data_IF_377798981319
#
_entry.id   IF_377798981319
#
_cell.length_a   1.000
_cell.length_b   1.000
_cell.length_c   1.000
_cell.angle_alpha   90.00
_cell.angle_beta   90.00
_cell.angle_gamma   90.00
#
_symmetry.space_group_name_H-M   'P 1'
#
loop_
_entity.id
_entity.type
_entity.pdbx_description
1 polymer ?
2 non-polymer ?
3 water ?
#
# COMPACT_ATOMS: atom_id res chain seq x y z
N UNK A 1 -6.44 -25.92 -0.76
CA UNK A 1 -5.20 -25.62 -1.47
C UNK A 1 -4.03 -26.37 -0.84
N UNK A 2 -3.01 -26.65 -1.65
CA UNK A 2 -1.83 -27.39 -1.20
C UNK A 2 -0.64 -26.46 -1.05
N UNK A 3 0.44 -27.01 -0.50
CA UNK A 3 1.64 -26.22 -0.28
C UNK A 3 2.29 -25.77 -1.57
N UNK A 4 2.30 -26.64 -2.59
CA UNK A 4 2.82 -26.26 -3.90
C UNK A 4 2.02 -25.12 -4.49
N UNK A 5 0.69 -25.14 -4.28
CA UNK A 5 -0.15 -24.05 -4.75
C UNK A 5 0.22 -22.74 -4.09
N UNK A 6 0.46 -22.78 -2.77
CA UNK A 6 0.77 -21.56 -2.03
C UNK A 6 2.10 -20.98 -2.48
N UNK A 7 3.11 -21.83 -2.70
CA UNK A 7 4.38 -21.32 -3.20
C UNK A 7 4.21 -20.67 -4.57
N UNK A 8 3.44 -21.30 -5.44
CA UNK A 8 3.23 -20.77 -6.79
C UNK A 8 2.61 -19.38 -6.75
N UNK A 9 1.73 -19.13 -5.79
CA UNK A 9 1.02 -17.85 -5.76
C UNK A 9 1.66 -16.80 -4.88
N UNK A 10 2.37 -17.20 -3.82
CA UNK A 10 2.75 -16.30 -2.75
C UNK A 10 4.24 -16.10 -2.58
N UNK A 11 5.07 -16.91 -3.24
CA UNK A 11 6.52 -16.78 -3.14
C UNK A 11 7.04 -16.03 -4.36
N UNK A 12 7.67 -14.87 -4.13
CA UNK A 12 8.19 -14.07 -5.22
C UNK A 12 9.71 -14.01 -5.28
N UNK A 13 10.41 -14.41 -4.22
CA UNK A 13 11.86 -14.43 -4.24
C UNK A 13 12.35 -15.76 -4.84
N UNK A 14 13.67 -15.89 -4.99
CA UNK A 14 14.26 -17.06 -5.64
C UNK A 14 14.55 -18.17 -4.62
N UNK A 15 13.50 -18.65 -3.97
CA UNK A 15 13.62 -19.75 -3.04
C UNK A 15 12.45 -20.71 -3.21
N UNK A 16 12.41 -21.72 -2.34
CA UNK A 16 11.37 -22.75 -2.35
C UNK A 16 10.58 -22.73 -1.04
N UNK A 17 10.50 -21.58 -0.40
CA UNK A 17 9.92 -21.53 0.93
C UNK A 17 9.22 -20.19 1.16
N UNK A 18 8.30 -20.21 2.12
CA UNK A 18 7.63 -19.00 2.57
C UNK A 18 8.22 -18.58 3.91
N UNK A 19 8.75 -17.38 3.98
CA UNK A 19 9.26 -16.80 5.21
C UNK A 19 8.15 -15.99 5.91
N UNK A 20 8.41 -15.55 7.14
CA UNK A 20 7.33 -14.92 7.90
C UNK A 20 6.80 -13.67 7.21
N UNK A 21 7.66 -12.86 6.59
CA UNK A 21 7.14 -11.67 5.91
C UNK A 21 6.18 -12.04 4.78
N UNK A 22 6.51 -13.07 3.99
CA UNK A 22 5.61 -13.51 2.92
C UNK A 22 4.31 -14.03 3.50
N UNK A 23 4.38 -14.75 4.62
CA UNK A 23 3.19 -15.33 5.21
C UNK A 23 2.30 -14.26 5.82
N UNK A 24 2.88 -13.32 6.57
CA UNK A 24 2.05 -12.26 7.15
C UNK A 24 1.38 -11.44 6.05
N UNK A 25 2.12 -11.07 5.00
CA UNK A 25 1.49 -10.29 3.94
C UNK A 25 0.33 -11.04 3.30
N UNK A 26 0.49 -12.34 3.03
CA UNK A 26 -0.59 -13.11 2.45
C UNK A 26 -1.74 -13.26 3.42
N UNK A 27 -1.46 -13.32 4.72
CA UNK A 27 -2.52 -13.30 5.71
C UNK A 27 -3.31 -12.01 5.69
N UNK A 28 -2.64 -10.88 5.49
CA UNK A 28 -3.35 -9.61 5.43
C UNK A 28 -4.24 -9.54 4.20
N UNK A 29 -3.74 -10.02 3.05
CA UNK A 29 -4.56 -10.06 1.84
C UNK A 29 -5.78 -10.96 2.04
N UNK A 30 -5.58 -12.09 2.71
CA UNK A 30 -6.66 -13.05 2.88
C UNK A 30 -7.74 -12.52 3.82
N UNK A 31 -7.34 -11.81 4.88
CA UNK A 31 -8.29 -11.17 5.77
C UNK A 31 -9.32 -10.38 4.98
N UNK A 32 -8.87 -9.52 4.08
CA UNK A 32 -9.79 -8.72 3.27
C UNK A 32 -10.57 -9.60 2.30
N UNK A 33 -9.93 -10.61 1.73
CA UNK A 33 -10.57 -11.43 0.72
C UNK A 33 -11.73 -12.24 1.28
N UNK A 34 -11.70 -12.56 2.58
CA UNK A 34 -12.75 -13.36 3.20
C UNK A 34 -13.76 -12.50 3.95
N UNK A 35 -13.75 -11.19 3.73
CA UNK A 35 -14.55 -10.24 4.48
C UNK A 35 -15.49 -9.55 3.48
N UNK A 36 -16.64 -10.16 3.17
CA UNK A 36 -17.49 -9.63 2.08
C UNK A 36 -18.54 -8.61 2.49
N UNK A 37 -18.60 -8.22 3.75
CA UNK A 37 -19.68 -7.38 4.25
C UNK A 37 -19.33 -5.90 4.35
N UNK A 38 -18.18 -5.48 3.83
CA UNK A 38 -17.87 -4.07 3.71
C UNK A 38 -17.38 -3.38 4.95
N UNK A 39 -16.99 -4.13 5.97
CA UNK A 39 -16.44 -3.57 7.19
C UNK A 39 -14.92 -3.83 7.21
N UNK A 40 -14.29 -3.60 8.36
CA UNK A 40 -12.86 -3.89 8.50
C UNK A 40 -12.60 -5.01 9.50
N UNK A 41 -13.63 -5.82 9.79
CA UNK A 41 -13.60 -6.74 10.91
C UNK A 41 -14.13 -8.11 10.47
N UNK A 42 -13.51 -9.15 11.00
CA UNK A 42 -14.02 -10.50 10.81
C UNK A 42 -14.91 -10.90 11.97
N UNK A 43 -16.13 -11.32 11.66
CA UNK A 43 -17.05 -11.86 12.65
C UNK A 43 -16.93 -13.38 12.64
N UNK A 44 -17.51 -14.03 13.66
CA UNK A 44 -17.27 -15.47 13.81
C UNK A 44 -17.76 -16.25 12.60
N UNK A 45 -18.87 -15.83 11.99
CA UNK A 45 -19.34 -16.52 10.80
C UNK A 45 -18.34 -16.46 9.66
N UNK A 46 -17.65 -15.31 9.53
CA UNK A 46 -16.66 -15.15 8.47
C UNK A 46 -15.44 -16.04 8.63
N UNK A 47 -15.14 -16.49 9.85
CA UNK A 47 -13.93 -17.27 10.10
C UNK A 47 -14.18 -18.76 10.22
N UNK A 48 -15.42 -19.22 10.03
CA UNK A 48 -15.70 -20.65 10.09
C UNK A 48 -14.79 -21.42 9.16
N UNK A 49 -14.33 -22.58 9.61
CA UNK A 49 -13.48 -23.41 8.78
C UNK A 49 -12.05 -22.96 8.67
N UNK A 50 -11.71 -21.81 9.24
CA UNK A 50 -10.36 -21.31 9.28
C UNK A 50 -9.85 -21.17 10.70
N UNK A 51 -10.69 -20.73 11.63
CA UNK A 51 -10.32 -20.54 13.03
C UNK A 51 -11.25 -21.34 13.92
N UNK A 52 -10.74 -21.72 15.09
CA UNK A 52 -11.52 -22.38 16.12
C UNK A 52 -11.96 -21.37 17.18
N UNK A 53 -12.87 -21.82 18.05
CA UNK A 53 -13.26 -21.01 19.20
C UNK A 53 -12.07 -20.75 20.11
N UNK A 54 -11.12 -21.69 20.19
CA UNK A 54 -9.93 -21.49 21.02
C UNK A 54 -9.03 -20.39 20.46
N UNK A 55 -8.97 -20.25 19.13
CA UNK A 55 -8.21 -19.17 18.53
C UNK A 55 -8.80 -17.82 18.89
N UNK A 56 -10.13 -17.71 18.85
CA UNK A 56 -10.80 -16.47 19.25
C UNK A 56 -10.53 -16.16 20.71
N UNK A 57 -10.63 -17.16 21.58
CA UNK A 57 -10.37 -16.93 23.00
C UNK A 57 -8.94 -16.47 23.24
N UNK A 58 -7.99 -17.01 22.49
CA UNK A 58 -6.59 -16.67 22.71
C UNK A 58 -6.25 -15.30 22.15
N UNK A 59 -6.79 -14.95 20.99
CA UNK A 59 -6.35 -13.75 20.27
C UNK A 59 -7.28 -12.55 20.41
N UNK A 60 -8.56 -12.76 20.67
CA UNK A 60 -9.52 -11.65 20.75
C UNK A 60 -9.70 -11.29 22.22
N UNK A 61 -8.86 -10.38 22.72
CA UNK A 61 -8.81 -10.08 24.14
C UNK A 61 -9.40 -8.72 24.49
N UNK A 62 -10.10 -8.09 23.57
CA UNK A 62 -10.57 -6.72 23.71
C UNK A 62 -12.07 -6.64 24.00
N UNK A 63 -12.72 -7.76 24.22
CA UNK A 63 -14.10 -7.74 24.70
C UNK A 63 -15.16 -7.57 23.64
N UNK A 64 -14.78 -7.57 22.36
CA UNK A 64 -15.70 -7.37 21.26
C UNK A 64 -16.06 -8.71 20.61
N UNK A 65 -16.81 -8.64 19.52
CA UNK A 65 -17.15 -9.79 18.70
C UNK A 65 -16.50 -9.71 17.33
N UNK A 66 -15.39 -8.97 17.23
CA UNK A 66 -14.75 -8.65 15.96
C UNK A 66 -13.26 -8.95 16.03
N UNK A 67 -12.77 -9.68 15.02
CA UNK A 67 -11.34 -9.84 14.85
C UNK A 67 -10.83 -8.73 13.94
N UNK A 68 -10.01 -7.85 14.50
CA UNK A 68 -9.29 -6.86 13.73
C UNK A 68 -8.06 -7.50 13.09
N UNK A 69 -7.44 -6.78 12.17
CA UNK A 69 -6.33 -7.35 11.38
C UNK A 69 -5.24 -7.90 12.29
N UNK A 70 -4.93 -7.20 13.38
CA UNK A 70 -3.82 -7.66 14.22
C UNK A 70 -4.16 -8.95 14.94
N UNK A 71 -5.41 -9.12 15.38
CA UNK A 71 -5.78 -10.35 16.07
C UNK A 71 -5.74 -11.56 15.13
N UNK A 72 -6.20 -11.38 13.89
CA UNK A 72 -6.07 -12.39 12.85
C UNK A 72 -4.60 -12.76 12.62
N UNK A 73 -3.74 -11.75 12.44
CA UNK A 73 -2.35 -12.04 12.12
C UNK A 73 -1.61 -12.66 13.31
N UNK A 74 -2.01 -12.34 14.54
CA UNK A 74 -1.40 -12.99 15.71
C UNK A 74 -1.58 -14.50 15.64
N UNK A 75 -2.78 -14.94 15.28
CA UNK A 75 -3.04 -16.38 15.18
C UNK A 75 -2.17 -16.99 14.11
N UNK A 76 -2.07 -16.29 12.97
CA UNK A 76 -1.26 -16.78 11.86
C UNK A 76 0.20 -16.94 12.26
N UNK A 77 0.76 -15.97 12.99
CA UNK A 77 2.15 -16.12 13.40
C UNK A 77 2.33 -17.32 14.32
N UNK A 78 1.38 -17.56 15.23
CA UNK A 78 1.46 -18.75 16.07
C UNK A 78 1.38 -20.03 15.23
N UNK A 79 0.50 -20.05 14.24
CA UNK A 79 0.41 -21.23 13.39
C UNK A 79 1.65 -21.44 12.56
N UNK A 80 2.31 -20.35 12.15
CA UNK A 80 3.57 -20.47 11.41
C UNK A 80 4.60 -21.22 12.23
N UNK A 81 4.75 -20.85 13.51
CA UNK A 81 5.70 -21.52 14.40
C UNK A 81 5.39 -23.00 14.53
N UNK A 82 4.11 -23.35 14.67
CA UNK A 82 3.75 -24.76 14.82
C UNK A 82 4.02 -25.57 13.56
N UNK A 83 3.87 -24.96 12.38
CA UNK A 83 4.15 -25.64 11.13
C UNK A 83 5.63 -25.78 10.82
N UNK A 84 6.47 -24.88 11.35
CA UNK A 84 7.89 -24.81 11.01
C UNK A 84 8.64 -25.84 11.84
N UNK A 85 8.50 -27.10 11.44
CA UNK A 85 8.97 -28.22 12.25
C UNK A 85 10.49 -28.21 12.47
N UNK A 86 11.26 -27.62 11.56
CA UNK A 86 12.70 -27.57 11.72
C UNK A 86 13.21 -26.19 12.15
N UNK A 87 12.34 -25.31 12.61
CA UNK A 87 12.72 -24.09 13.33
C UNK A 87 13.51 -23.08 12.52
N UNK A 88 13.60 -23.23 11.19
CA UNK A 88 14.48 -22.37 10.42
C UNK A 88 13.83 -21.08 9.92
N UNK A 89 12.57 -20.80 10.30
CA UNK A 89 11.89 -19.59 9.86
C UNK A 89 11.41 -19.64 8.43
N UNK A 90 11.41 -20.80 7.81
CA UNK A 90 10.96 -20.96 6.44
C UNK A 90 9.99 -22.13 6.41
N UNK A 91 8.89 -21.97 5.67
CA UNK A 91 7.96 -23.07 5.47
C UNK A 91 8.14 -23.61 4.06
N UNK A 92 8.58 -24.86 3.96
CA UNK A 92 8.68 -25.54 2.69
C UNK A 92 7.38 -26.28 2.39
N UNK A 93 7.31 -26.89 1.20
CA UNK A 93 6.09 -27.56 0.77
C UNK A 93 5.71 -28.70 1.73
N UNK A 94 6.69 -29.47 2.20
CA UNK A 94 6.37 -30.57 3.10
C UNK A 94 5.80 -30.06 4.42
N UNK A 95 6.34 -28.96 4.93
CA UNK A 95 5.79 -28.38 6.16
C UNK A 95 4.40 -27.82 5.92
N UNK A 96 4.18 -27.20 4.74
CA UNK A 96 2.86 -26.64 4.42
C UNK A 96 1.82 -27.73 4.25
N UNK A 97 2.22 -28.91 3.78
CA UNK A 97 1.26 -29.99 3.58
C UNK A 97 1.02 -30.80 4.85
N UNK A 98 1.78 -30.58 5.92
CA UNK A 98 1.55 -31.28 7.18
C UNK A 98 0.24 -30.79 7.80
N UNK A 99 -0.23 -31.51 8.82
CA UNK A 99 -1.46 -31.09 9.50
C UNK A 99 -1.35 -29.65 10.01
N UNK A 100 -0.23 -29.32 10.66
CA UNK A 100 -0.03 -27.95 11.15
C UNK A 100 0.09 -26.96 10.00
N UNK A 101 0.71 -27.38 8.88
CA UNK A 101 0.82 -26.50 7.73
C UNK A 101 -0.51 -26.17 7.11
N UNK A 102 -1.46 -27.10 7.16
CA UNK A 102 -2.81 -26.83 6.67
C UNK A 102 -3.45 -25.65 7.39
N UNK A 103 -3.14 -25.48 8.67
CA UNK A 103 -3.65 -24.35 9.41
C UNK A 103 -3.09 -23.03 8.95
N UNK A 104 -1.84 -23.01 8.48
CA UNK A 104 -1.31 -21.82 7.80
C UNK A 104 -2.02 -21.60 6.47
N UNK A 105 -2.21 -22.68 5.70
CA UNK A 105 -2.75 -22.53 4.35
C UNK A 105 -4.13 -21.88 4.37
N UNK A 106 -4.97 -22.23 5.35
CA UNK A 106 -6.33 -21.69 5.39
C UNK A 106 -6.36 -20.23 5.82
N UNK A 107 -5.24 -19.67 6.24
CA UNK A 107 -5.18 -18.25 6.57
C UNK A 107 -4.46 -17.41 5.52
N UNK A 108 -3.80 -18.03 4.55
CA UNK A 108 -3.02 -17.29 3.56
C UNK A 108 -3.54 -17.42 2.15
N UNK A 109 -4.55 -18.25 1.93
CA UNK A 109 -5.23 -18.25 0.64
C UNK A 109 -6.71 -18.44 0.86
N UNK A 110 -7.48 -17.66 0.13
CA UNK A 110 -8.93 -17.76 0.21
C UNK A 110 -9.34 -19.19 -0.16
N UNK B 1 -0.87 15.95 13.40
CA UNK B 1 -1.97 16.90 13.47
C UNK B 1 -2.57 16.92 14.87
N UNK B 2 -3.70 17.60 15.02
CA UNK B 2 -4.42 17.63 16.29
C UNK B 2 -5.45 16.52 16.33
N UNK B 3 -6.01 16.31 17.51
CA UNK B 3 -7.07 15.32 17.65
C UNK B 3 -8.28 15.66 16.81
N UNK B 4 -8.69 16.94 16.84
CA UNK B 4 -9.82 17.37 16.02
C UNK B 4 -9.53 17.17 14.53
N UNK B 5 -8.31 17.53 14.09
CA UNK B 5 -7.95 17.33 12.70
C UNK B 5 -7.92 15.85 12.34
N UNK B 6 -7.51 14.99 13.28
CA UNK B 6 -7.50 13.55 13.00
C UNK B 6 -8.93 13.01 12.89
N UNK B 7 -9.82 13.46 13.78
CA UNK B 7 -11.22 13.05 13.69
C UNK B 7 -11.84 13.54 12.38
N UNK B 8 -11.54 14.78 11.97
CA UNK B 8 -12.05 15.29 10.70
C UNK B 8 -11.51 14.48 9.52
N UNK B 9 -10.26 14.04 9.61
CA UNK B 9 -9.68 13.26 8.53
C UNK B 9 -10.37 11.91 8.35
N UNK B 10 -10.90 11.34 9.45
CA UNK B 10 -11.63 10.08 9.41
C UNK B 10 -13.14 10.28 9.28
N UNK B 11 -13.57 11.42 8.75
CA UNK B 11 -14.99 11.74 8.57
C UNK B 11 -15.76 11.60 9.88
N UNK B 12 -15.32 12.35 10.88
CA UNK B 12 -15.96 12.39 12.18
C UNK B 12 -16.01 13.83 12.69
N UNK B 13 -16.90 14.07 13.64
CA UNK B 13 -17.10 15.41 14.20
C UNK B 13 -16.14 15.66 15.37
N UNK B 14 -16.10 16.91 15.82
CA UNK B 14 -15.10 17.33 16.80
C UNK B 14 -15.28 16.67 18.16
N UNK B 15 -16.51 16.32 18.53
CA UNK B 15 -16.76 15.70 19.83
C UNK B 15 -16.99 14.19 19.71
N UNK B 16 -16.61 13.60 18.58
CA UNK B 16 -16.68 12.15 18.37
C UNK B 16 -15.41 11.49 18.92
N UNK B 17 -15.32 10.18 18.76
CA UNK B 17 -14.16 9.45 19.29
C UNK B 17 -13.80 8.31 18.36
N UNK B 18 -12.58 7.82 18.52
CA UNK B 18 -12.08 6.70 17.74
C UNK B 18 -12.07 5.44 18.58
N UNK B 19 -12.53 4.34 18.01
CA UNK B 19 -12.48 3.05 18.68
C UNK B 19 -11.46 2.15 18.00
N UNK B 20 -11.23 0.97 18.58
CA UNK B 20 -10.04 0.23 18.21
C UNK B 20 -10.10 -0.27 16.76
N UNK B 21 -11.30 -0.66 16.27
CA UNK B 21 -11.36 -1.17 14.89
C UNK B 21 -10.94 -0.10 13.88
N UNK B 22 -11.43 1.14 14.04
CA UNK B 22 -11.05 2.20 13.11
C UNK B 22 -9.57 2.52 13.22
N UNK B 23 -9.04 2.50 14.44
CA UNK B 23 -7.63 2.78 14.66
C UNK B 23 -6.74 1.71 14.01
N UNK B 24 -7.09 0.44 14.21
CA UNK B 24 -6.27 -0.64 13.63
C UNK B 24 -6.31 -0.56 12.11
N UNK B 25 -7.49 -0.31 11.53
CA UNK B 25 -7.56 -0.21 10.08
C UNK B 25 -6.71 0.94 9.56
N UNK B 26 -6.79 2.10 10.22
CA UNK B 26 -5.94 3.22 9.82
C UNK B 26 -4.45 2.90 10.01
N UNK B 27 -4.11 2.18 11.09
CA UNK B 27 -2.74 1.75 11.28
C UNK B 27 -2.24 0.84 10.18
N UNK B 28 -3.10 -0.05 9.69
CA UNK B 28 -2.70 -0.96 8.61
C UNK B 28 -2.44 -0.19 7.32
N UNK B 29 -3.29 0.80 7.02
CA UNK B 29 -3.08 1.63 5.84
C UNK B 29 -1.79 2.42 5.96
N UNK B 30 -1.53 2.96 7.15
CA UNK B 30 -0.33 3.77 7.37
C UNK B 30 0.95 2.93 7.22
N UNK B 31 0.93 1.68 7.69
CA UNK B 31 2.07 0.79 7.54
C UNK B 31 2.56 0.78 6.09
N UNK B 32 1.63 0.55 5.16
CA UNK B 32 2.01 0.48 3.76
C UNK B 32 2.38 1.86 3.23
N UNK B 33 1.70 2.92 3.69
CA UNK B 33 1.95 4.26 3.18
C UNK B 33 3.33 4.80 3.57
N UNK B 34 3.90 4.35 4.68
CA UNK B 34 5.22 4.79 5.11
C UNK B 34 6.30 3.81 4.68
N UNK B 35 6.00 2.91 3.74
CA UNK B 35 6.90 1.84 3.33
C UNK B 35 7.15 1.97 1.82
N UNK B 36 8.01 2.90 1.41
CA UNK B 36 8.16 3.22 -0.02
C UNK B 36 9.15 2.38 -0.81
N UNK B 37 9.68 1.29 -0.24
CA UNK B 37 10.72 0.52 -0.91
C UNK B 37 10.23 -0.75 -1.59
N UNK B 38 8.92 -0.99 -1.66
CA UNK B 38 8.40 -2.10 -2.43
C UNK B 38 8.43 -3.44 -1.73
N UNK B 39 8.79 -3.48 -0.45
CA UNK B 39 8.77 -4.69 0.33
C UNK B 39 7.49 -4.72 1.18
N UNK B 40 7.38 -5.70 2.07
CA UNK B 40 6.24 -5.75 2.98
C UNK B 40 6.66 -5.53 4.43
N UNK B 41 7.80 -4.90 4.65
CA UNK B 41 8.45 -4.83 5.96
C UNK B 41 8.93 -3.40 6.25
N UNK B 42 8.74 -2.97 7.49
CA UNK B 42 9.29 -1.70 7.94
C UNK B 42 10.67 -1.93 8.54
N UNK B 43 11.66 -1.24 7.97
CA UNK B 43 12.99 -1.19 8.55
C UNK B 43 13.10 0.00 9.48
N UNK B 44 14.14 0.00 10.31
CA UNK B 44 14.23 1.05 11.32
C UNK B 44 14.27 2.44 10.69
N UNK B 45 14.89 2.57 9.52
CA UNK B 45 14.94 3.88 8.89
C UNK B 45 13.60 4.38 8.42
N UNK B 46 12.64 3.46 8.26
CA UNK B 46 11.28 3.84 7.87
C UNK B 46 10.43 4.20 9.09
N UNK B 47 10.85 3.89 10.31
CA UNK B 47 10.03 4.17 11.48
C UNK B 47 10.59 5.26 12.39
N UNK B 48 11.69 5.90 11.99
CA UNK B 48 12.27 6.98 12.80
C UNK B 48 11.25 8.08 13.03
N UNK B 49 11.18 8.54 14.28
CA UNK B 49 10.22 9.54 14.66
C UNK B 49 8.85 9.01 14.98
N UNK B 50 8.56 7.75 14.68
CA UNK B 50 7.29 7.15 15.02
C UNK B 50 7.41 6.09 16.10
N UNK B 51 8.49 5.33 16.09
CA UNK B 51 8.69 4.25 17.05
C UNK B 51 10.06 4.39 17.71
N UNK B 52 10.13 3.95 18.96
CA UNK B 52 11.38 3.98 19.71
C UNK B 52 12.09 2.63 19.64
N UNK B 53 13.36 2.63 20.08
CA UNK B 53 14.08 1.37 20.22
C UNK B 53 13.37 0.41 21.17
N UNK B 54 12.78 0.94 22.24
CA UNK B 54 12.06 0.07 23.17
C UNK B 54 10.81 -0.54 22.54
N UNK B 55 10.14 0.21 21.65
CA UNK B 55 9.00 -0.36 20.91
C UNK B 55 9.44 -1.56 20.08
N UNK B 56 10.54 -1.41 19.36
CA UNK B 56 11.07 -2.53 18.59
C UNK B 56 11.42 -3.72 19.48
N UNK B 57 12.06 -3.47 20.63
CA UNK B 57 12.41 -4.57 21.52
C UNK B 57 11.17 -5.28 22.05
N UNK B 58 10.08 -4.56 22.29
CA UNK B 58 8.88 -5.20 22.82
C UNK B 58 8.14 -6.00 21.75
N UNK B 59 8.04 -5.46 20.53
CA UNK B 59 7.15 -6.00 19.52
C UNK B 59 7.83 -6.91 18.52
N UNK B 60 9.12 -6.72 18.25
CA UNK B 60 9.84 -7.48 17.24
C UNK B 60 10.53 -8.65 17.93
N UNK B 61 9.83 -9.78 18.00
CA UNK B 61 10.27 -10.92 18.82
C UNK B 61 10.84 -12.06 17.98
N UNK B 62 11.04 -11.85 16.68
CA UNK B 62 11.37 -12.93 15.76
C UNK B 62 12.82 -12.94 15.29
N UNK B 63 13.67 -12.07 15.85
CA UNK B 63 15.09 -12.11 15.57
C UNK B 63 15.53 -11.41 14.31
N UNK B 64 14.63 -10.73 13.61
CA UNK B 64 14.93 -10.07 12.34
C UNK B 64 15.15 -8.58 12.58
N UNK B 65 15.36 -7.85 11.49
CA UNK B 65 15.47 -6.40 11.56
C UNK B 65 14.27 -5.72 10.90
N UNK B 66 13.12 -6.41 10.88
CA UNK B 66 11.97 -5.95 10.11
C UNK B 66 10.68 -6.06 10.91
N UNK B 67 9.88 -4.99 10.88
CA UNK B 67 8.54 -5.06 11.45
C UNK B 67 7.58 -5.51 10.38
N UNK B 68 6.95 -6.67 10.59
CA UNK B 68 5.83 -7.08 9.78
C UNK B 68 4.56 -6.38 10.28
N UNK B 69 3.48 -6.52 9.54
CA UNK B 69 2.26 -5.78 9.86
C UNK B 69 1.76 -6.06 11.27
N UNK B 70 1.84 -7.33 11.71
CA UNK B 70 1.33 -7.65 13.04
C UNK B 70 2.16 -7.00 14.15
N UNK B 71 3.49 -6.92 13.96
CA UNK B 71 4.34 -6.32 14.99
C UNK B 71 4.08 -4.82 15.09
N UNK B 72 3.92 -4.16 13.95
CA UNK B 72 3.51 -2.74 13.94
C UNK B 72 2.18 -2.54 14.66
N UNK B 73 1.18 -3.35 14.32
CA UNK B 73 -0.13 -3.14 14.93
C UNK B 73 -0.14 -3.48 16.41
N UNK B 74 0.76 -4.37 16.86
CA UNK B 74 0.86 -4.65 18.30
C UNK B 74 1.24 -3.39 19.05
N UNK B 75 2.20 -2.63 18.52
CA UNK B 75 2.60 -1.38 19.15
C UNK B 75 1.44 -0.39 19.17
N UNK B 76 0.69 -0.32 18.07
CA UNK B 76 -0.45 0.60 18.02
C UNK B 76 -1.51 0.24 19.06
N UNK B 77 -1.81 -1.04 19.22
CA UNK B 77 -2.79 -1.40 20.24
C UNK B 77 -2.29 -1.02 21.64
N UNK B 78 -0.99 -1.21 21.91
CA UNK B 78 -0.43 -0.79 23.20
C UNK B 78 -0.58 0.72 23.38
N UNK B 79 -0.31 1.49 22.32
CA UNK B 79 -0.40 2.94 22.42
C UNK B 79 -1.83 3.41 22.58
N UNK B 80 -2.78 2.72 21.96
CA UNK B 80 -4.18 3.07 22.12
C UNK B 80 -4.57 2.99 23.58
N UNK B 81 -4.17 1.90 24.24
CA UNK B 81 -4.48 1.72 25.66
C UNK B 81 -3.85 2.81 26.51
N UNK B 82 -2.60 3.20 26.21
CA UNK B 82 -1.94 4.23 27.01
C UNK B 82 -2.60 5.59 26.82
N UNK B 83 -3.04 5.90 25.60
CA UNK B 83 -3.69 7.16 25.36
C UNK B 83 -5.11 7.20 25.90
N UNK B 84 -5.71 6.03 26.10
CA UNK B 84 -7.06 5.91 26.61
C UNK B 84 -6.99 6.00 28.15
N UNK B 85 -6.82 7.23 28.63
CA UNK B 85 -6.52 7.47 30.04
C UNK B 85 -7.62 6.95 30.96
N UNK B 86 -8.86 6.92 30.50
CA UNK B 86 -9.97 6.41 31.30
C UNK B 86 -10.36 4.99 30.95
N UNK B 87 -9.70 4.38 29.95
CA UNK B 87 -9.84 2.96 29.64
C UNK B 87 -11.25 2.58 29.18
N UNK B 88 -12.01 3.52 28.62
CA UNK B 88 -13.34 3.22 28.11
C UNK B 88 -13.37 2.67 26.69
N UNK B 89 -12.23 2.48 26.05
CA UNK B 89 -12.18 1.95 24.71
C UNK B 89 -12.35 2.97 23.61
N UNK B 90 -12.38 4.26 23.95
CA UNK B 90 -12.58 5.32 22.98
C UNK B 90 -11.54 6.40 23.20
N UNK B 91 -11.07 6.98 22.09
CA UNK B 91 -10.13 8.11 22.16
C UNK B 91 -10.85 9.37 21.68
N UNK B 92 -11.04 10.31 22.61
CA UNK B 92 -11.58 11.61 22.25
C UNK B 92 -10.49 12.49 21.65
N UNK B 93 -10.91 13.65 21.16
CA UNK B 93 -9.95 14.64 20.67
C UNK B 93 -8.93 14.98 21.76
N UNK B 94 -9.38 15.19 23.00
CA UNK B 94 -8.46 15.54 24.09
C UNK B 94 -7.47 14.41 24.36
N UNK B 95 -7.92 13.17 24.32
CA UNK B 95 -6.98 12.07 24.52
C UNK B 95 -5.99 11.98 23.37
N UNK B 96 -6.46 12.23 22.14
CA UNK B 96 -5.55 12.25 21.01
C UNK B 96 -4.53 13.37 21.11
N UNK B 97 -4.89 14.49 21.75
CA UNK B 97 -4.00 15.63 21.83
C UNK B 97 -2.95 15.47 22.92
N UNK B 98 -3.11 14.52 23.82
CA UNK B 98 -2.14 14.27 24.89
C UNK B 98 -0.84 13.75 24.29
N UNK B 99 0.20 13.72 25.12
CA UNK B 99 1.48 13.18 24.66
C UNK B 99 1.36 11.72 24.22
N UNK B 100 0.59 10.92 24.97
CA UNK B 100 0.38 9.53 24.58
C UNK B 100 -0.49 9.43 23.32
N UNK B 101 -1.47 10.32 23.21
CA UNK B 101 -2.30 10.33 22.01
C UNK B 101 -1.52 10.67 20.76
N UNK B 102 -0.51 11.53 20.89
CA UNK B 102 0.37 11.84 19.77
C UNK B 102 0.99 10.58 19.21
N UNK B 103 1.30 9.62 20.08
CA UNK B 103 1.89 8.38 19.66
C UNK B 103 0.93 7.53 18.84
N UNK B 104 -0.37 7.61 19.14
CA UNK B 104 -1.36 6.99 18.27
C UNK B 104 -1.40 7.70 16.92
N UNK B 105 -1.41 9.03 16.93
CA UNK B 105 -1.56 9.79 15.68
C UNK B 105 -0.43 9.49 14.69
N UNK B 106 0.81 9.35 15.17
CA UNK B 106 1.92 9.09 14.24
C UNK B 106 1.86 7.69 13.64
N UNK B 107 0.96 6.84 14.13
CA UNK B 107 0.79 5.50 13.57
C UNK B 107 -0.47 5.35 12.72
N UNK B 108 -1.39 6.32 12.75
CA UNK B 108 -2.62 6.23 11.97
C UNK B 108 -2.70 7.25 10.84
N UNK B 109 -1.71 8.12 10.72
CA UNK B 109 -1.63 9.08 9.62
C UNK B 109 -0.16 9.26 9.26
N UNK B 110 0.12 9.37 7.97
CA UNK B 110 1.46 9.60 7.48
C UNK B 110 1.97 10.92 8.05
N UNK C 1 -6.79 18.74 5.20
CA UNK C 1 -5.61 19.12 5.96
C UNK C 1 -5.05 20.46 5.50
N UNK C 2 -4.07 20.97 6.24
CA UNK C 2 -3.43 22.24 5.91
C UNK C 2 -2.09 22.01 5.24
N UNK C 3 -1.55 23.09 4.67
CA UNK C 3 -0.23 23.03 4.06
C UNK C 3 0.85 22.63 5.05
N UNK C 4 0.80 23.21 6.26
CA UNK C 4 1.76 22.85 7.29
C UNK C 4 1.67 21.37 7.64
N UNK C 5 0.45 20.84 7.75
CA UNK C 5 0.29 19.42 8.04
C UNK C 5 0.86 18.54 6.93
N UNK C 6 0.78 18.99 5.67
CA UNK C 6 1.26 18.19 4.56
C UNK C 6 2.78 18.14 4.51
N UNK C 7 3.43 19.28 4.76
CA UNK C 7 4.89 19.29 4.85
C UNK C 7 5.37 18.41 5.98
N UNK C 8 4.71 18.50 7.15
CA UNK C 8 5.09 17.66 8.29
C UNK C 8 4.92 16.18 7.96
N UNK C 9 3.88 15.83 7.17
CA UNK C 9 3.67 14.45 6.78
C UNK C 9 4.76 13.94 5.83
N UNK C 10 5.41 14.84 5.09
CA UNK C 10 6.54 14.47 4.26
C UNK C 10 7.87 14.77 4.92
N UNK C 11 7.87 14.94 6.25
CA UNK C 11 9.07 15.20 7.05
C UNK C 11 9.86 16.39 6.52
N UNK C 12 9.16 17.50 6.30
CA UNK C 12 9.77 18.74 5.85
C UNK C 12 9.53 19.83 6.87
N UNK C 13 10.38 20.86 6.82
CA UNK C 13 10.26 21.98 7.73
C UNK C 13 9.07 22.85 7.32
N UNK C 14 8.68 23.76 8.22
CA UNK C 14 7.48 24.57 7.99
C UNK C 14 7.66 25.52 6.81
N UNK C 15 8.89 25.90 6.49
CA UNK C 15 9.18 26.81 5.39
C UNK C 15 9.76 26.10 4.16
N UNK C 16 9.64 24.78 4.11
CA UNK C 16 10.08 24.03 2.94
C UNK C 16 8.97 24.04 1.87
N UNK C 17 9.23 23.37 0.76
CA UNK C 17 8.26 23.30 -0.31
C UNK C 17 8.33 21.94 -0.97
N UNK C 18 7.33 21.64 -1.79
CA UNK C 18 7.24 20.36 -2.47
C UNK C 18 7.43 20.55 -3.95
N UNK C 19 8.32 19.76 -4.55
CA UNK C 19 8.52 19.72 -5.99
C UNK C 19 7.67 18.60 -6.60
N UNK C 20 7.61 18.60 -7.93
CA UNK C 20 6.69 17.67 -8.61
C UNK C 20 7.06 16.22 -8.32
N UNK C 21 8.35 15.89 -8.27
CA UNK C 21 8.72 14.50 -7.96
C UNK C 21 8.18 14.08 -6.59
N UNK C 22 8.21 14.97 -5.61
CA UNK C 22 7.74 14.63 -4.28
C UNK C 22 6.22 14.46 -4.27
N UNK C 23 5.52 15.30 -5.03
CA UNK C 23 4.08 15.24 -5.08
C UNK C 23 3.60 13.99 -5.80
N UNK C 24 4.24 13.64 -6.93
CA UNK C 24 3.83 12.44 -7.66
C UNK C 24 4.05 11.21 -6.82
N UNK C 25 5.17 11.15 -6.09
CA UNK C 25 5.42 10.01 -5.20
C UNK C 25 4.35 9.91 -4.13
N UNK C 26 4.01 11.02 -3.48
CA UNK C 26 2.98 10.97 -2.44
C UNK C 26 1.61 10.64 -3.03
N UNK C 27 1.36 11.06 -4.27
CA UNK C 27 0.12 10.68 -4.93
C UNK C 27 0.04 9.19 -5.20
N UNK C 28 1.16 8.57 -5.55
CA UNK C 28 1.19 7.14 -5.78
C UNK C 28 0.94 6.38 -4.48
N UNK C 29 1.52 6.87 -3.38
CA UNK C 29 1.26 6.30 -2.06
C UNK C 29 -0.20 6.42 -1.69
N UNK C 30 -0.81 7.57 -1.98
CA UNK C 30 -2.19 7.80 -1.58
C UNK C 30 -3.16 6.95 -2.40
N UNK C 31 -2.86 6.75 -3.69
CA UNK C 31 -3.67 5.85 -4.53
C UNK C 31 -3.89 4.51 -3.83
N UNK C 32 -2.81 3.88 -3.37
CA UNK C 32 -2.93 2.60 -2.70
C UNK C 32 -3.63 2.74 -1.35
N UNK C 33 -3.35 3.83 -0.62
CA UNK C 33 -3.90 3.97 0.72
C UNK C 33 -5.40 4.15 0.73
N UNK C 34 -5.97 4.73 -0.33
CA UNK C 34 -7.39 4.96 -0.42
C UNK C 34 -8.12 3.85 -1.17
N UNK C 35 -7.46 2.70 -1.37
CA UNK C 35 -7.99 1.58 -2.13
C UNK C 35 -8.11 0.37 -1.22
N UNK C 36 -9.22 0.23 -0.49
CA UNK C 36 -9.31 -0.81 0.56
C UNK C 36 -9.99 -2.10 0.12
N UNK C 37 -10.31 -2.27 -1.16
CA UNK C 37 -11.09 -3.43 -1.62
C UNK C 37 -10.21 -4.53 -2.21
N UNK C 38 -8.90 -4.45 -2.06
CA UNK C 38 -8.05 -5.55 -2.47
C UNK C 38 -7.71 -5.62 -3.94
N UNK C 39 -8.10 -4.63 -4.73
CA UNK C 39 -7.77 -4.58 -6.15
C UNK C 39 -6.59 -3.62 -6.37
N UNK C 40 -6.29 -3.33 -7.64
CA UNK C 40 -5.25 -2.37 -7.98
C UNK C 40 -5.81 -1.12 -8.64
N UNK C 41 -7.11 -0.89 -8.49
CA UNK C 41 -7.84 0.11 -9.25
C UNK C 41 -8.73 0.94 -8.35
N UNK C 42 -8.82 2.25 -8.65
CA UNK C 42 -9.79 3.12 -7.99
C UNK C 42 -11.10 3.15 -8.77
N UNK C 43 -12.19 2.80 -8.10
CA UNK C 43 -13.52 2.97 -8.65
C UNK C 43 -14.04 4.35 -8.27
N UNK C 44 -15.14 4.77 -8.89
CA UNK C 44 -15.56 6.15 -8.74
C UNK C 44 -15.86 6.48 -7.29
N UNK C 45 -16.46 5.55 -6.55
CA UNK C 45 -16.72 5.79 -5.14
C UNK C 45 -15.46 6.02 -4.33
N UNK C 46 -14.39 5.29 -4.65
CA UNK C 46 -13.14 5.47 -3.92
C UNK C 46 -12.52 6.85 -4.16
N UNK C 47 -12.93 7.56 -5.20
CA UNK C 47 -12.38 8.88 -5.47
C UNK C 47 -13.32 10.00 -5.05
N UNK C 48 -14.39 9.69 -4.33
CA UNK C 48 -15.37 10.70 -3.93
C UNK C 48 -14.73 11.75 -3.02
N UNK C 49 -15.04 13.02 -3.30
CA UNK C 49 -14.42 14.11 -2.57
C UNK C 49 -13.01 14.43 -3.01
N UNK C 50 -12.44 13.66 -3.93
CA UNK C 50 -11.08 13.89 -4.42
C UNK C 50 -11.04 14.23 -5.90
N UNK C 51 -11.90 13.62 -6.71
CA UNK C 51 -11.97 13.88 -8.14
C UNK C 51 -13.41 14.14 -8.52
N UNK C 52 -13.60 14.92 -9.57
CA UNK C 52 -14.93 15.19 -10.12
C UNK C 52 -15.18 14.26 -11.31
N UNK C 53 -16.45 14.19 -11.72
CA UNK C 53 -16.77 13.42 -12.93
C UNK C 53 -16.01 13.97 -14.14
N UNK C 54 -15.78 15.29 -14.17
CA UNK C 54 -15.02 15.87 -15.26
C UNK C 54 -13.56 15.40 -15.24
N UNK C 55 -12.99 15.21 -14.05
CA UNK C 55 -11.64 14.65 -13.96
C UNK C 55 -11.59 13.24 -14.52
N UNK C 56 -12.59 12.42 -14.20
CA UNK C 56 -12.65 11.07 -14.74
C UNK C 56 -12.72 11.09 -16.26
N UNK C 57 -13.54 11.97 -16.82
CA UNK C 57 -13.67 12.02 -18.26
C UNK C 57 -12.38 12.46 -18.94
N UNK C 58 -11.58 13.30 -18.27
CA UNK C 58 -10.32 13.75 -18.86
C UNK C 58 -9.27 12.65 -18.80
N UNK C 59 -9.19 11.94 -17.67
CA UNK C 59 -8.06 11.04 -17.43
C UNK C 59 -8.35 9.60 -17.82
N UNK C 60 -9.61 9.17 -17.81
CA UNK C 60 -9.95 7.76 -18.01
C UNK C 60 -10.36 7.57 -19.46
N UNK C 61 -9.40 7.17 -20.29
CA UNK C 61 -9.58 7.16 -21.74
C UNK C 61 -9.65 5.75 -22.31
N UNK C 62 -9.67 4.72 -21.46
CA UNK C 62 -9.59 3.34 -21.91
C UNK C 62 -10.93 2.62 -21.87
N UNK C 63 -12.03 3.34 -21.66
CA UNK C 63 -13.35 2.75 -21.75
C UNK C 63 -13.73 1.82 -20.61
N UNK C 64 -13.07 1.94 -19.46
CA UNK C 64 -13.37 1.12 -18.30
C UNK C 64 -14.04 1.97 -17.22
N UNK C 65 -14.29 1.36 -16.06
CA UNK C 65 -14.80 2.07 -14.90
C UNK C 65 -13.78 2.11 -13.77
N UNK C 66 -12.49 2.05 -14.11
CA UNK C 66 -11.42 1.94 -13.12
C UNK C 66 -10.30 2.93 -13.43
N UNK C 67 -9.84 3.65 -12.41
CA UNK C 67 -8.65 4.46 -12.53
C UNK C 67 -7.43 3.63 -12.18
N UNK C 68 -6.55 3.42 -13.15
CA UNK C 68 -5.23 2.87 -12.89
C UNK C 68 -4.30 3.99 -12.42
N UNK C 69 -3.12 3.61 -11.93
CA UNK C 69 -2.22 4.57 -11.30
C UNK C 69 -1.88 5.72 -12.23
N UNK C 70 -1.64 5.42 -13.51
CA UNK C 70 -1.25 6.48 -14.43
C UNK C 70 -2.37 7.49 -14.64
N UNK C 71 -3.62 7.04 -14.69
CA UNK C 71 -4.74 7.95 -14.88
C UNK C 71 -4.92 8.86 -13.67
N UNK C 72 -4.73 8.30 -12.47
CA UNK C 72 -4.78 9.09 -11.24
C UNK C 72 -3.68 10.15 -11.23
N UNK C 73 -2.43 9.76 -11.52
CA UNK C 73 -1.32 10.70 -11.47
C UNK C 73 -1.40 11.77 -12.56
N UNK C 74 -2.06 11.49 -13.69
CA UNK C 74 -2.26 12.52 -14.71
C UNK C 74 -2.98 13.72 -14.13
N UNK C 75 -4.05 13.46 -13.37
CA UNK C 75 -4.81 14.56 -12.77
C UNK C 75 -3.94 15.33 -11.78
N UNK C 76 -3.15 14.61 -11.00
CA UNK C 76 -2.34 15.25 -9.97
C UNK C 76 -1.29 16.18 -10.58
N UNK C 77 -0.66 15.75 -11.69
CA UNK C 77 0.32 16.64 -12.32
C UNK C 77 -0.33 17.95 -12.77
N UNK C 78 -1.56 17.88 -13.31
CA UNK C 78 -2.27 19.10 -13.68
C UNK C 78 -2.60 19.95 -12.46
N UNK C 79 -3.04 19.31 -11.38
CA UNK C 79 -3.38 20.05 -10.17
C UNK C 79 -2.15 20.72 -9.56
N UNK C 80 -0.98 20.08 -9.65
CA UNK C 80 0.24 20.71 -9.17
C UNK C 80 0.49 22.03 -9.89
N UNK C 81 0.37 22.03 -11.22
CA UNK C 81 0.59 23.25 -11.97
C UNK C 81 -0.38 24.35 -11.55
N UNK C 82 -1.65 24.00 -11.31
CA UNK C 82 -2.62 25.02 -10.92
C UNK C 82 -2.30 25.61 -9.55
N UNK C 83 -1.75 24.80 -8.64
CA UNK C 83 -1.43 25.28 -7.31
C UNK C 83 -0.14 26.10 -7.25
N UNK C 84 0.72 26.00 -8.27
CA UNK C 84 2.01 26.70 -8.24
C UNK C 84 1.81 28.13 -8.73
N UNK C 85 1.33 28.98 -7.81
CA UNK C 85 0.90 30.32 -8.17
C UNK C 85 2.04 31.20 -8.66
N UNK C 86 3.26 31.01 -8.15
CA UNK C 86 4.36 31.83 -8.65
C UNK C 86 5.23 31.10 -9.66
N UNK C 87 4.81 29.93 -10.11
CA UNK C 87 5.42 29.21 -11.24
C UNK C 87 6.91 28.97 -11.04
N UNK C 88 7.30 28.61 -9.82
CA UNK C 88 8.69 28.28 -9.55
C UNK C 88 8.94 26.79 -9.41
N UNK C 89 7.91 25.97 -9.62
CA UNK C 89 8.02 24.53 -9.48
C UNK C 89 8.01 24.02 -8.06
N UNK C 90 7.71 24.86 -7.09
CA UNK C 90 7.72 24.47 -5.69
C UNK C 90 6.40 24.92 -5.08
N UNK C 91 5.78 24.05 -4.28
CA UNK C 91 4.56 24.39 -3.56
C UNK C 91 4.90 24.62 -2.09
N UNK C 92 4.69 25.85 -1.62
CA UNK C 92 4.86 26.18 -0.22
C UNK C 92 3.62 25.82 0.57
N UNK C 93 3.72 25.96 1.90
CA UNK C 93 2.55 25.73 2.74
C UNK C 93 1.39 26.64 2.34
N UNK C 94 1.68 27.91 2.04
CA UNK C 94 0.61 28.84 1.65
C UNK C 94 -0.04 28.43 0.35
N UNK C 95 0.76 27.97 -0.63
CA UNK C 95 0.16 27.49 -1.87
C UNK C 95 -0.69 26.24 -1.65
N UNK C 96 -0.28 25.39 -0.72
CA UNK C 96 -1.08 24.21 -0.41
C UNK C 96 -2.38 24.56 0.30
N UNK C 97 -2.44 25.71 0.99
CA UNK C 97 -3.66 26.16 1.66
C UNK C 97 -4.68 26.77 0.70
N UNK C 98 -4.25 27.15 -0.51
CA UNK C 98 -5.14 27.79 -1.47
C UNK C 98 -6.15 26.78 -2.00
N UNK C 99 -7.14 27.28 -2.74
CA UNK C 99 -8.15 26.41 -3.33
C UNK C 99 -7.51 25.35 -4.23
N UNK C 100 -6.62 25.78 -5.13
CA UNK C 100 -5.92 24.82 -5.98
C UNK C 100 -5.04 23.90 -5.15
N UNK C 101 -4.42 24.43 -4.10
CA UNK C 101 -3.57 23.61 -3.28
C UNK C 101 -4.33 22.53 -2.53
N UNK C 102 -5.56 22.84 -2.10
CA UNK C 102 -6.41 21.82 -1.50
C UNK C 102 -6.70 20.70 -2.49
N UNK C 103 -6.78 21.02 -3.78
CA UNK C 103 -6.92 19.98 -4.79
C UNK C 103 -5.72 19.05 -4.87
N UNK C 104 -4.53 19.56 -4.56
CA UNK C 104 -3.37 18.68 -4.45
C UNK C 104 -3.47 17.85 -3.18
N UNK C 105 -3.86 18.47 -2.07
CA UNK C 105 -3.84 17.77 -0.78
C UNK C 105 -4.76 16.55 -0.78
N UNK C 106 -5.92 16.65 -1.44
CA UNK C 106 -6.85 15.52 -1.45
C UNK C 106 -6.35 14.34 -2.27
N UNK C 107 -5.26 14.52 -3.02
CA UNK C 107 -4.64 13.44 -3.76
C UNK C 107 -3.33 12.95 -3.17
N UNK C 108 -2.76 13.66 -2.19
CA UNK C 108 -1.49 13.27 -1.59
C UNK C 108 -1.61 12.94 -0.11
N UNK C 109 -2.80 13.01 0.46
CA UNK C 109 -3.02 12.63 1.85
C UNK C 109 -4.31 11.82 1.93
N UNK C 110 -4.28 10.76 2.72
CA UNK C 110 -5.49 10.00 2.91
C UNK C 110 -6.50 10.79 3.73
N UNK D 1 11.96 -13.30 -19.03
CA UNK D 1 12.22 -12.70 -20.34
C UNK D 1 11.18 -13.14 -21.36
N UNK D 2 10.35 -14.12 -20.98
CA UNK D 2 9.30 -14.63 -21.85
C UNK D 2 7.93 -14.29 -21.28
N UNK D 3 6.92 -14.41 -22.14
CA UNK D 3 5.55 -14.17 -21.70
C UNK D 3 5.10 -15.17 -20.64
N UNK D 4 5.56 -16.42 -20.75
CA UNK D 4 5.24 -17.41 -19.73
C UNK D 4 5.78 -16.98 -18.36
N UNK D 5 6.98 -16.40 -18.33
CA UNK D 5 7.55 -15.95 -17.06
C UNK D 5 6.72 -14.83 -16.45
N UNK D 6 6.21 -13.92 -17.29
CA UNK D 6 5.41 -12.82 -16.78
C UNK D 6 4.03 -13.28 -16.35
N UNK D 7 3.44 -14.24 -17.07
CA UNK D 7 2.09 -14.70 -16.75
C UNK D 7 2.07 -15.44 -15.41
N UNK D 8 3.06 -16.28 -15.14
CA UNK D 8 3.09 -17.00 -13.88
C UNK D 8 3.47 -16.12 -12.70
N UNK D 9 3.50 -14.80 -12.85
CA UNK D 9 3.93 -13.93 -11.77
C UNK D 9 2.95 -12.78 -11.55
N UNK D 10 2.28 -12.34 -12.60
CA UNK D 10 1.47 -11.13 -12.54
C UNK D 10 -0.03 -11.39 -12.68
N UNK D 16 -5.89 -16.56 -18.66
CA UNK D 16 -4.45 -16.36 -18.54
C UNK D 16 -3.96 -15.32 -19.56
N UNK D 17 -4.35 -14.08 -19.32
CA UNK D 17 -3.86 -12.93 -20.06
C UNK D 17 -3.74 -11.78 -19.08
N UNK D 18 -3.03 -10.72 -19.51
CA UNK D 18 -2.80 -9.55 -18.68
C UNK D 18 -3.64 -8.39 -19.20
N UNK D 19 -4.49 -7.84 -18.34
CA UNK D 19 -5.23 -6.65 -18.69
C UNK D 19 -4.46 -5.41 -18.25
N UNK D 20 -4.97 -4.24 -18.63
CA UNK D 20 -4.21 -3.01 -18.39
C UNK D 20 -3.99 -2.77 -16.90
N UNK D 21 -4.98 -3.08 -16.06
CA UNK D 21 -4.79 -2.89 -14.63
C UNK D 21 -3.65 -3.73 -14.10
N UNK D 22 -3.55 -4.99 -14.55
CA UNK D 22 -2.45 -5.83 -14.11
C UNK D 22 -1.11 -5.32 -14.63
N UNK D 23 -1.10 -4.82 -15.86
CA UNK D 23 0.14 -4.32 -16.46
C UNK D 23 0.60 -3.03 -15.80
N UNK D 24 -0.31 -2.07 -15.60
CA UNK D 24 0.09 -0.82 -14.95
C UNK D 24 0.56 -1.07 -13.53
N UNK D 25 -0.13 -1.94 -12.80
CA UNK D 25 0.30 -2.23 -11.43
C UNK D 25 1.70 -2.84 -11.42
N UNK D 26 1.97 -3.79 -12.33
CA UNK D 26 3.30 -4.38 -12.41
C UNK D 26 4.33 -3.38 -12.86
N UNK D 27 3.94 -2.42 -13.72
CA UNK D 27 4.85 -1.35 -14.09
C UNK D 27 5.20 -0.45 -12.93
N UNK D 28 4.24 -0.20 -12.04
CA UNK D 28 4.52 0.61 -10.85
C UNK D 28 5.48 -0.11 -9.92
N UNK D 29 5.24 -1.40 -9.69
CA UNK D 29 6.16 -2.14 -8.83
C UNK D 29 7.54 -2.23 -9.45
N UNK D 30 7.62 -2.36 -10.78
CA UNK D 30 8.93 -2.43 -11.43
C UNK D 30 9.68 -1.10 -11.35
N UNK D 31 8.97 0.02 -11.53
CA UNK D 31 9.57 1.34 -11.38
C UNK D 31 10.34 1.43 -10.06
N UNK D 32 9.69 1.06 -8.96
CA UNK D 32 10.33 1.11 -7.65
C UNK D 32 11.47 0.11 -7.54
N UNK D 33 11.30 -1.08 -8.12
CA UNK D 33 12.29 -2.15 -7.95
C UNK D 33 13.58 -1.89 -8.72
N UNK D 34 13.52 -1.15 -9.82
CA UNK D 34 14.70 -0.92 -10.65
C UNK D 34 15.40 0.40 -10.32
N UNK D 35 15.01 1.02 -9.22
CA UNK D 35 15.52 2.33 -8.82
C UNK D 35 16.31 2.19 -7.52
N UNK D 36 17.64 2.07 -7.57
CA UNK D 36 18.43 1.73 -6.37
C UNK D 36 19.02 2.89 -5.59
N UNK D 37 18.84 4.14 -6.04
CA UNK D 37 19.58 5.29 -5.52
C UNK D 37 18.80 6.11 -4.50
N UNK D 38 17.68 5.59 -3.98
CA UNK D 38 17.03 6.24 -2.87
C UNK D 38 16.15 7.41 -3.23
N UNK D 39 16.06 7.76 -4.52
CA UNK D 39 15.16 8.83 -4.94
C UNK D 39 13.82 8.22 -5.34
N UNK D 40 12.98 9.03 -5.97
CA UNK D 40 11.69 8.57 -6.47
C UNK D 40 11.62 8.64 -7.99
N UNK D 41 12.77 8.74 -8.66
CA UNK D 41 12.84 9.11 -10.08
C UNK D 41 13.79 8.19 -10.81
N UNK D 42 13.44 7.82 -12.04
CA UNK D 42 14.37 7.08 -12.88
C UNK D 42 15.18 8.05 -13.72
N UNK D 43 16.50 7.88 -13.69
CA UNK D 43 17.42 8.57 -14.58
C UNK D 43 17.76 7.63 -15.74
N UNK D 44 18.38 8.18 -16.78
CA UNK D 44 18.62 7.38 -17.97
C UNK D 44 19.55 6.21 -17.68
N UNK D 45 20.45 6.35 -16.71
CA UNK D 45 21.29 5.24 -16.28
C UNK D 45 20.53 4.12 -15.61
N UNK D 46 19.29 4.35 -15.20
CA UNK D 46 18.43 3.34 -14.61
C UNK D 46 17.44 2.75 -15.62
N UNK D 47 17.37 3.29 -16.85
CA UNK D 47 16.44 2.79 -17.85
C UNK D 47 17.11 2.12 -19.04
N UNK D 48 18.42 1.83 -18.94
CA UNK D 48 19.15 1.20 -20.02
C UNK D 48 18.56 -0.16 -20.36
N UNK D 49 18.38 -0.43 -21.64
CA UNK D 49 17.79 -1.67 -22.08
C UNK D 49 16.30 -1.78 -21.86
N UNK D 50 15.65 -0.74 -21.36
CA UNK D 50 14.21 -0.75 -21.19
C UNK D 50 13.53 0.36 -21.98
N UNK D 51 14.14 1.53 -22.07
CA UNK D 51 13.58 2.67 -22.79
C UNK D 51 14.61 3.24 -23.75
N UNK D 52 14.11 3.84 -24.83
CA UNK D 52 14.92 4.52 -25.83
C UNK D 52 14.89 6.03 -25.60
N UNK D 53 15.81 6.73 -26.27
CA UNK D 53 15.80 8.19 -26.20
C UNK D 53 14.51 8.75 -26.79
N UNK D 54 13.94 8.07 -27.78
CA UNK D 54 12.67 8.49 -28.36
C UNK D 54 11.53 8.40 -27.36
N UNK D 55 11.54 7.36 -26.50
CA UNK D 55 10.55 7.25 -25.43
C UNK D 55 10.66 8.41 -24.46
N UNK D 56 11.88 8.71 -24.01
CA UNK D 56 12.11 9.85 -23.13
C UNK D 56 11.58 11.15 -23.74
N UNK D 57 11.86 11.38 -25.02
CA UNK D 57 11.41 12.62 -25.66
C UNK D 57 9.89 12.71 -25.72
N UNK D 58 9.21 11.57 -25.87
CA UNK D 58 7.76 11.59 -26.00
C UNK D 58 7.07 11.75 -24.65
N UNK D 59 7.62 11.17 -23.58
CA UNK D 59 6.93 11.11 -22.30
C UNK D 59 7.47 12.07 -21.25
N UNK D 60 8.72 12.52 -21.37
CA UNK D 60 9.32 13.42 -20.39
C UNK D 60 9.21 14.85 -20.91
N UNK D 61 8.12 15.51 -20.55
CA UNK D 61 7.82 16.84 -21.07
C UNK D 61 8.13 17.96 -20.10
N UNK D 62 8.47 17.64 -18.85
CA UNK D 62 8.60 18.64 -17.79
C UNK D 62 9.99 19.26 -17.69
N UNK D 63 10.83 19.04 -18.69
CA UNK D 63 12.11 19.72 -18.77
C UNK D 63 13.15 19.28 -17.78
N UNK D 64 12.96 18.13 -17.14
CA UNK D 64 13.91 17.60 -16.19
C UNK D 64 14.69 16.45 -16.85
N UNK D 65 15.52 15.77 -16.06
CA UNK D 65 16.23 14.59 -16.51
C UNK D 65 15.75 13.35 -15.76
N UNK D 66 14.52 13.37 -15.27
CA UNK D 66 14.01 12.36 -14.36
C UNK D 66 12.63 11.91 -14.80
N UNK D 67 12.47 10.59 -14.94
CA UNK D 67 11.15 10.03 -15.14
C UNK D 67 10.50 9.83 -13.78
N UNK D 68 9.40 10.55 -13.54
CA UNK D 68 8.55 10.27 -12.40
C UNK D 68 7.64 9.10 -12.76
N UNK D 69 6.95 8.57 -11.75
CA UNK D 69 6.14 7.36 -11.95
C UNK D 69 5.16 7.53 -13.10
N UNK D 70 4.53 8.70 -13.20
CA UNK D 70 3.50 8.87 -14.23
C UNK D 70 4.09 8.84 -15.65
N UNK D 71 5.28 9.40 -15.84
CA UNK D 71 5.90 9.41 -17.17
C UNK D 71 6.29 8.00 -17.59
N UNK D 72 6.83 7.22 -16.65
CA UNK D 72 7.14 5.82 -16.89
C UNK D 72 5.88 5.05 -17.30
N UNK D 73 4.81 5.19 -16.52
CA UNK D 73 3.61 4.42 -16.81
C UNK D 73 2.94 4.84 -18.11
N UNK D 74 3.09 6.12 -18.49
CA UNK D 74 2.57 6.56 -19.80
C UNK D 74 3.20 5.78 -20.94
N UNK D 75 4.53 5.61 -20.90
CA UNK D 75 5.20 4.81 -21.91
C UNK D 75 4.65 3.39 -21.92
N UNK D 76 4.45 2.81 -20.72
CA UNK D 76 3.97 1.44 -20.63
C UNK D 76 2.59 1.29 -21.26
N UNK D 77 1.67 2.23 -21.00
CA UNK D 77 0.35 2.10 -21.61
C UNK D 77 0.44 2.18 -23.12
N UNK D 78 1.31 3.06 -23.64
CA UNK D 78 1.52 3.14 -25.09
C UNK D 78 2.01 1.81 -25.63
N UNK D 79 2.98 1.19 -24.95
CA UNK D 79 3.48 -0.11 -25.40
C UNK D 79 2.42 -1.20 -25.28
N UNK D 80 1.58 -1.13 -24.24
CA UNK D 80 0.48 -2.08 -24.10
C UNK D 80 -0.41 -2.07 -25.34
N UNK D 81 -0.73 -0.88 -25.86
CA UNK D 81 -1.62 -0.81 -27.02
C UNK D 81 -0.96 -1.36 -28.27
N UNK D 82 0.35 -1.13 -28.44
CA UNK D 82 1.06 -1.71 -29.58
C UNK D 82 1.08 -3.23 -29.52
N UNK D 83 1.11 -3.80 -28.31
CA UNK D 83 1.14 -5.24 -28.15
C UNK D 83 -0.24 -5.88 -28.20
N UNK D 84 -1.32 -5.08 -28.11
CA UNK D 84 -2.69 -5.58 -28.07
C UNK D 84 -3.13 -5.90 -29.50
N UNK D 85 -2.64 -7.03 -30.00
CA UNK D 85 -2.92 -7.41 -31.39
C UNK D 85 -4.39 -7.75 -31.58
N UNK D 86 -5.02 -8.38 -30.59
CA UNK D 86 -6.42 -8.76 -30.69
C UNK D 86 -7.38 -7.61 -30.43
N UNK D 87 -6.87 -6.45 -30.04
CA UNK D 87 -7.70 -5.27 -29.77
C UNK D 87 -8.78 -5.54 -28.71
N UNK D 88 -8.46 -6.38 -27.74
CA UNK D 88 -9.40 -6.76 -26.69
C UNK D 88 -8.93 -6.39 -25.30
N UNK D 89 -7.83 -5.64 -25.19
CA UNK D 89 -7.34 -5.25 -23.89
C UNK D 89 -6.74 -6.36 -23.07
N UNK D 90 -6.50 -7.53 -23.67
CA UNK D 90 -5.93 -8.68 -22.97
C UNK D 90 -4.67 -9.11 -23.71
N UNK D 91 -3.57 -9.24 -22.97
CA UNK D 91 -2.29 -9.65 -23.56
C UNK D 91 -2.01 -11.11 -23.22
N UNK D 92 -2.01 -11.96 -24.23
CA UNK D 92 -1.69 -13.37 -24.05
C UNK D 92 -0.18 -13.55 -23.99
N UNK D 93 0.23 -14.79 -23.68
CA UNK D 93 1.66 -15.07 -23.63
C UNK D 93 2.30 -14.85 -24.99
N UNK D 94 1.61 -15.23 -26.06
CA UNK D 94 2.13 -15.05 -27.41
C UNK D 94 2.29 -13.57 -27.74
N UNK D 95 1.27 -12.76 -27.43
CA UNK D 95 1.39 -11.32 -27.67
C UNK D 95 2.51 -10.71 -26.83
N UNK D 96 2.74 -11.23 -25.63
CA UNK D 96 3.86 -10.75 -24.83
C UNK D 96 5.20 -11.16 -25.44
N UNK D 97 5.24 -12.29 -26.16
CA UNK D 97 6.48 -12.74 -26.79
C UNK D 97 6.75 -12.05 -28.13
N UNK D 98 5.78 -11.33 -28.68
CA UNK D 98 5.97 -10.58 -29.92
C UNK D 98 7.00 -9.46 -29.72
N UNK D 99 7.40 -8.84 -30.83
CA UNK D 99 8.36 -7.74 -30.76
C UNK D 99 7.82 -6.58 -29.92
N UNK D 100 6.54 -6.24 -30.10
CA UNK D 100 5.94 -5.19 -29.28
C UNK D 100 5.74 -5.65 -27.85
N UNK D 101 5.40 -6.93 -27.66
CA UNK D 101 5.24 -7.45 -26.32
C UNK D 101 6.52 -7.40 -25.52
N UNK D 102 7.68 -7.57 -26.18
CA UNK D 102 8.95 -7.47 -25.47
C UNK D 102 9.12 -6.12 -24.80
N UNK D 103 8.59 -5.06 -25.43
CA UNK D 103 8.66 -3.75 -24.81
C UNK D 103 7.81 -3.63 -23.56
N UNK D 104 6.72 -4.41 -23.49
CA UNK D 104 5.96 -4.48 -22.24
C UNK D 104 6.75 -5.24 -21.19
N UNK D 105 7.34 -6.38 -21.59
CA UNK D 105 8.04 -7.25 -20.64
C UNK D 105 9.14 -6.52 -19.88
N UNK D 106 9.90 -5.67 -20.57
CA UNK D 106 11.02 -4.98 -19.94
C UNK D 106 10.57 -3.88 -18.98
N UNK D 107 9.28 -3.56 -18.94
CA UNK D 107 8.77 -2.57 -18.01
C UNK D 107 7.94 -3.14 -16.89
N UNK D 108 7.59 -4.43 -16.94
CA UNK D 108 6.74 -5.06 -15.93
C UNK D 108 7.46 -6.10 -15.09
N UNK D 109 8.75 -6.30 -15.31
CA UNK D 109 9.51 -7.18 -14.44
C UNK D 109 10.97 -6.75 -14.46
N UNK D 110 11.57 -6.79 -13.28
CA UNK D 110 12.96 -6.42 -13.05
C UNK D 110 13.88 -7.30 -13.90
X LIG E 1 10.49 -16.98 -0.10
X LIG F 1 -17.01 -8.50 8.36
X LIG G 1 -11.29 -7.62 18.68
X LIG H 1 11.13 -24.97 7.94
X LIG I 1 10.57 -1.39 3.77
X LIG J 1 9.92 -9.09 12.66
X LIG K 1 -11.22 7.36 26.53
X LIG L 1 -10.68 -0.46 -5.70
X LIG M 1 -8.94 3.12 -16.79
X LIG N 1 5.61 28.16 -5.80
X LIG O 1 -5.88 -11.03 -16.24
X LIG P 1 16.90 7.13 -9.40
X LIG Q 1 10.08 14.31 -15.62
X LIG R 1 -4.96 -9.41 -27.18
#
# INVERSE_FOLDING_TARGET
ASGADALKALNKDNDDSLEIAEVIHAGATTFTAINPDGDTTLESGETKGRLTEKDWARANKDGDQTLEMDEWLKILRTRFKRADANKDGKLTAAELDSKAGQGVLVMIMK
ASGADALKALNKDNDDSLEIAEVIHAGATTFTAINPDGDTTLESGETKGRLTEKDWARANKDGDQTLEMDEWLKILRTRFKRADANKDGKLTAAELDSKAGQGVLVMIMK
ASGADALKALNKDNDDSLEIAEVIHAGATTFTAINPDGDTTLESGETKGRLTEKDWARANKDGDQTLEMDEWLKILRTRFKRADANKDGKLTAAELDSKAGQGVLVMIMK
ASGADALKALNKDNDDSLEIAEVIHAGATTFTAINPDGDTTLESGETKGRLTEKDWARANKDGDQTLEMDEWLKILRTRFKRADANKDGKLTAAELDSKAGQGVLVMIMK
DY DY
DY DY
DY DY
DY DY
DY DY
DY DY
DY DY
DY DY
DY DY
DY DY
DY DY
DY DY
DY DY
DY DY
#
